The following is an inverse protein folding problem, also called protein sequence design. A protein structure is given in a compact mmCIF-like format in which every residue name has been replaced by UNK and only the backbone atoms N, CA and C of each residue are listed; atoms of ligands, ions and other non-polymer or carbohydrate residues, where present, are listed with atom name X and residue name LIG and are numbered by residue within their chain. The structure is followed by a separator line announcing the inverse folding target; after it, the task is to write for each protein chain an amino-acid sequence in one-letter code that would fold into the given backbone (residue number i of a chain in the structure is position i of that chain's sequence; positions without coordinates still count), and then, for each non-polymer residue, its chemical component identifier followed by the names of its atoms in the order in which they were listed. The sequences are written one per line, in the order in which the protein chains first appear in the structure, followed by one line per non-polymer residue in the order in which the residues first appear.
data_IF_871298141723
#
_entry.id   IF_871298141723
#
_cell.length_a   1.000
_cell.length_b   1.000
_cell.length_c   1.000
_cell.angle_alpha   90.00
_cell.angle_beta   90.00
_cell.angle_gamma   90.00
#
_symmetry.space_group_name_H-M   'P 1'
#
loop_
_entity.id
_entity.type
_entity.pdbx_description
1 polymer ?
#
# COMPACT_ATOMS: atom_id res chain seq x y z
N UNK A 1 -10.59 -12.75 -18.08
CA UNK A 1 -11.08 -12.18 -16.58
C UNK A 1 -9.27 -12.29 -16.11
N UNK A 2 -9.09 -11.79 -14.92
CA UNK A 2 -7.67 -11.71 -14.26
C UNK A 2 -7.53 -12.70 -13.17
N UNK A 3 -6.80 -13.60 -12.95
CA UNK A 3 -7.15 -14.88 -11.90
C UNK A 3 -6.30 -13.97 -10.30
N UNK A 4 -6.97 -14.13 -9.58
CA UNK A 4 -6.43 -13.49 -8.32
C UNK A 4 -6.20 -14.77 -7.23
N UNK A 5 -6.15 -15.64 -7.52
CA UNK A 5 -6.69 -17.09 -7.07
C UNK A 5 -5.04 -16.74 -5.90
N UNK A 6 -3.94 -16.60 -6.81
CA UNK A 6 -2.45 -16.47 -6.34
C UNK A 6 -2.57 -16.27 -4.72
N UNK A 7 -3.39 -15.02 -5.05
CA UNK A 7 -3.46 -14.03 -3.38
C UNK A 7 -3.93 -15.06 -2.59
N UNK A 8 -4.94 -16.06 -2.69
CA UNK A 8 -5.11 -17.20 -1.91
C UNK A 8 -4.46 -17.67 -1.37
N UNK A 9 -4.02 -18.43 -2.31
CA UNK A 9 -2.99 -19.64 -2.39
C UNK A 9 -1.54 -19.25 -1.49
N UNK A 10 -1.34 -17.96 -1.81
CA UNK A 10 -0.22 -17.33 -1.03
C UNK A 10 -0.27 -16.97 0.12
N UNK A 11 -1.47 -16.85 1.06
CA UNK A 11 -1.66 -17.02 2.17
C UNK A 11 -2.15 -17.96 3.13
N UNK A 12 -2.49 -19.15 2.03
CA UNK A 12 -3.03 -20.57 2.63
C UNK A 12 -1.49 -21.04 2.80
N UNK A 13 -0.26 -20.90 1.84
CA UNK A 13 0.88 -20.84 1.98
C UNK A 13 1.50 -20.70 2.95
N UNK A 14 1.32 -19.43 3.41
CA UNK A 14 1.94 -18.56 4.16
C UNK A 14 1.42 -19.40 5.90
N UNK A 15 -0.08 -20.01 5.85
CA UNK A 15 -0.64 -20.11 6.89
C UNK A 15 -0.23 -21.75 7.55
N UNK A 16 0.09 -22.64 6.21
CA UNK A 16 1.25 -23.74 6.54
C UNK A 16 2.03 -23.82 6.94
N UNK A 17 2.91 -22.95 6.48
CA UNK A 17 3.96 -22.77 6.92
C UNK A 17 4.40 -21.70 8.89
N UNK A 18 2.84 -21.51 8.95
CA UNK A 18 3.13 -20.86 10.50
C UNK A 18 3.74 -19.56 10.97
N UNK A 19 4.21 -18.99 9.60
CA UNK A 19 4.19 -17.79 9.59
C UNK A 19 3.44 -16.49 8.91
N UNK A 20 1.94 -16.94 9.24
CA UNK A 20 1.20 -16.30 8.54
C UNK A 20 0.92 -14.69 9.27
N UNK A 21 0.88 -14.88 10.74
CA UNK A 21 0.45 -14.30 12.28
C UNK A 21 1.44 -13.15 11.66
N UNK A 22 2.99 -13.05 11.65
CA UNK A 22 4.03 -12.55 11.86
C UNK A 22 3.93 -11.43 10.80
N UNK A 23 3.80 -12.30 9.18
CA UNK A 23 3.36 -11.80 8.33
C UNK A 23 2.46 -10.41 8.28
N UNK A 24 1.48 -10.99 8.71
CA UNK A 24 0.15 -10.05 8.74
C UNK A 24 0.57 -8.86 9.84
N UNK A 25 1.36 -8.50 10.60
CA UNK A 25 1.97 -7.62 11.49
C UNK A 25 3.02 -6.78 10.42
N UNK A 26 4.17 -7.54 10.17
CA UNK A 26 4.89 -6.59 9.16
C UNK A 26 4.09 -6.05 8.09
N UNK A 27 2.93 -6.86 7.34
CA UNK A 27 2.41 -6.21 6.39
C UNK A 27 1.62 -4.88 6.66
N UNK A 28 1.03 -4.95 8.19
CA UNK A 28 0.43 -4.43 8.39
C UNK A 28 0.74 -2.86 8.47
N UNK A 29 2.37 -2.86 9.10
CA UNK A 29 3.17 -1.86 9.34
C UNK A 29 3.39 -1.37 7.79
N UNK A 30 3.66 -2.14 7.00
CA UNK A 30 4.25 -2.07 5.39
C UNK A 30 3.38 -1.29 4.77
N UNK A 31 2.07 -1.13 4.45
CA UNK A 31 0.70 -0.53 3.71
C UNK A 31 0.91 0.54 4.91
N UNK A 32 0.25 0.66 6.14
CA UNK A 32 0.36 2.00 6.34
C UNK A 32 1.20 3.23 6.53
N UNK A 33 2.46 2.56 6.44
CA UNK A 33 3.97 3.37 6.34
C UNK A 33 3.69 3.87 4.82
N UNK A 34 3.63 2.83 3.83
CA UNK A 34 3.90 3.58 2.60
C UNK A 34 2.86 4.44 2.19
N UNK A 35 1.43 4.20 2.39
CA UNK A 35 0.47 5.19 1.86
C UNK A 35 0.69 6.40 2.44
N UNK A 36 1.30 6.57 4.03
CA UNK A 36 2.08 8.13 4.40
C UNK A 36 2.95 8.44 3.77
N UNK A 37 4.05 7.57 3.31
CA UNK A 37 5.43 7.61 2.76
C UNK A 37 4.12 8.56 1.50
N UNK A 38 3.60 7.66 0.84
CA UNK A 38 3.21 7.94 -0.84
C UNK A 38 2.39 9.65 -0.57
N UNK A 39 1.71 10.04 0.94
CA UNK A 39 0.76 11.24 0.73
C UNK A 39 2.37 12.34 1.37
N UNK A 40 2.90 11.95 1.93
CA UNK A 40 4.14 12.98 1.80
C UNK A 40 4.64 13.46 0.40
N UNK A 41 5.05 12.10 -0.46
CA UNK A 41 5.86 12.66 -1.85
C UNK A 41 4.96 13.54 -2.41
N UNK A 42 3.50 12.84 -2.70
CA UNK A 42 2.41 13.41 -3.30
C UNK A 42 2.53 15.33 -2.99
N UNK A 43 2.63 15.62 -1.59
CA UNK A 43 2.31 16.82 -1.02
C UNK A 43 2.64 17.54 -1.42
N UNK A 44 4.01 17.59 -2.45
CA UNK A 44 4.81 18.90 -2.94
C UNK A 44 5.36 19.73 -1.87
N UNK A 45 5.41 19.10 -1.10
CA UNK A 45 6.28 20.08 0.30
C UNK A 45 7.90 19.97 -0.63
N UNK A 46 8.32 20.71 0.37
CA UNK A 46 9.80 20.44 0.07
C UNK A 46 10.52 19.05 1.46
N UNK A 47 11.95 18.80 0.61
CA UNK A 47 12.05 17.72 1.26
C UNK A 47 12.14 17.60 2.99
N UNK A 48 11.49 16.92 3.76
CA UNK A 48 11.14 17.08 4.93
C UNK A 48 12.24 15.64 5.82
N UNK A 49 12.59 16.31 6.68
CA UNK A 49 13.29 15.09 7.54
C UNK A 49 12.73 14.11 8.42
N UNK A 50 13.37 12.73 8.72
CA UNK A 50 12.67 11.71 9.23
C UNK A 50 12.07 12.10 10.39
N UNK A 51 12.81 12.99 10.78
CA UNK A 51 11.60 13.60 12.39
C UNK A 51 10.40 14.27 12.25
N UNK A 52 10.27 15.09 10.87
CA UNK A 52 9.08 15.55 10.66
C UNK A 52 7.84 14.55 9.90
N UNK A 53 8.80 13.73 9.25
CA UNK A 53 7.76 12.39 8.99
C UNK A 53 7.19 11.83 9.76
N UNK A 54 7.95 11.53 11.04
CA UNK A 54 7.29 10.67 12.24
C UNK A 54 6.02 11.49 12.75
N UNK A 55 6.24 12.82 12.94
CA UNK A 55 5.28 13.79 13.68
C UNK A 55 4.29 13.87 12.49
N UNK A 56 4.18 13.98 11.82
CA UNK A 56 3.24 13.90 10.39
C UNK A 56 2.38 12.45 10.58
N UNK A 57 3.26 11.14 10.47
CA UNK A 57 2.72 10.09 10.83
C UNK A 57 2.00 9.90 11.92
N UNK A 58 2.33 10.34 13.22
CA UNK A 58 1.89 10.13 14.48
C UNK A 58 0.30 11.06 14.69
N UNK A 59 0.09 11.96 13.49
CA UNK A 59 -0.70 12.84 14.23
C UNK A 59 -1.91 11.95 12.66
N UNK A 60 -1.53 12.00 11.30
CA UNK A 60 -2.48 11.13 10.84
C UNK A 60 -2.85 9.84 11.56
N UNK A 61 -1.80 9.05 11.99
CA UNK A 61 -2.64 7.62 12.43
C UNK A 61 -3.68 8.17 13.76
N UNK A 62 -3.25 9.42 14.96
CA UNK A 62 -4.43 9.69 15.59
C UNK A 62 -5.31 10.02 15.22
N UNK A 63 -5.24 10.74 13.99
CA UNK A 63 -7.05 11.13 13.39
C UNK A 63 -7.77 9.42 12.61
N UNK A 64 -7.10 8.28 12.96
CA UNK A 64 -7.75 7.54 12.20
C UNK A 64 -8.12 6.27 13.45
N UNK A 65 -8.94 5.38 12.99
CA UNK A 65 -9.62 3.89 13.55
C UNK A 65 -8.46 3.02 13.67
N UNK A 66 -6.93 3.34 13.32
CA UNK A 66 -5.66 2.48 13.25
C UNK A 66 -5.16 2.43 14.34
N UNK A 67 -5.49 1.47 15.04
CA UNK A 67 -5.05 1.08 16.86
C UNK A 67 -3.61 0.51 16.89
N UNK A 68 -2.92 0.89 17.61
CA UNK A 68 -1.71 0.04 17.96
C UNK A 68 -0.94 0.14 16.07
N UNK A 69 -1.39 1.13 15.74
CA UNK A 69 -0.38 1.48 14.40
C UNK A 69 0.96 1.90 14.57
N UNK A 70 1.96 1.41 13.80
CA UNK A 70 3.53 1.81 13.79
C UNK A 70 4.06 2.39 12.70
N UNK A 71 4.37 3.44 12.66
CA UNK A 71 5.12 3.77 11.03
C UNK A 71 6.58 3.41 11.29
N UNK A 72 6.77 3.18 10.11
CA UNK A 72 8.43 3.19 10.01
C UNK A 72 8.60 3.39 8.47
N UNK A 73 9.29 5.07 8.20
CA UNK A 73 9.74 5.91 7.25
C UNK A 73 10.29 5.04 5.84
N UNK A 74 10.87 4.32 6.59
CA UNK A 74 11.68 3.43 5.15
C UNK A 74 11.17 2.42 4.37
N UNK A 75 10.14 1.70 4.90
CA UNK A 75 8.74 1.50 3.97
C UNK A 75 8.26 2.36 2.59
N UNK A 76 8.99 1.66 1.29
CA UNK A 76 8.14 2.25 0.10
C UNK A 76 6.88 1.29 -0.20
N UNK A 77 6.57 0.10 -0.23
CA UNK A 77 5.48 -0.67 -0.68
C UNK A 77 5.31 -2.39 0.30
N UNK A 78 3.74 -2.02 0.33
CA UNK A 78 2.88 -3.41 0.83
C UNK A 78 3.38 -5.00 0.23
N UNK A 79 3.82 -6.05 0.54
CA UNK A 79 3.94 -7.49 -0.04
C UNK A 79 2.41 -7.91 -0.77
N UNK A 80 1.01 -6.93 0.08
CA UNK A 80 0.04 -7.72 -0.84
C UNK A 80 0.18 -6.97 -2.30
N UNK A 81 0.69 -5.51 -2.43
CA UNK A 81 0.86 -4.85 -3.34
C UNK A 81 1.35 -5.71 -4.24
N UNK A 82 2.62 -6.29 -3.96
CA UNK A 82 3.69 -7.25 -4.64
C UNK A 82 2.73 -8.58 -4.74
N UNK A 83 2.05 -9.27 -4.56
CA UNK A 83 1.28 -10.11 -4.86
C UNK A 83 0.79 -10.10 -5.63
N UNK A 84 -0.20 -8.73 -5.70
CA UNK A 84 -1.62 -7.97 -6.30
C UNK A 84 -0.82 -7.69 -7.98
N UNK A 85 0.44 -7.45 -7.68
CA UNK A 85 0.76 -6.74 -9.12
C UNK A 85 1.09 -8.10 -9.76
N UNK A 86 1.89 -8.82 -9.50
CA UNK A 86 2.09 -10.24 -10.02
C UNK A 86 0.88 -11.38 -10.85
N UNK A 87 -0.42 -11.19 -9.84
CA UNK A 87 -1.38 -11.88 -10.22
C UNK A 87 -1.65 -10.74 -11.75
N UNK A 88 -1.60 -9.66 -11.84
CA UNK A 88 -1.92 -8.77 -12.69
C UNK A 88 -0.76 -8.87 -13.84
N UNK A 89 0.31 -8.86 -13.57
CA UNK A 89 1.36 -8.72 -14.37
C UNK A 89 1.57 -10.14 -15.47
N UNK A 90 0.68 -11.34 -14.64
CA UNK A 90 0.72 -12.80 -15.67
C UNK A 90 -0.43 -12.73 -16.43
N UNK A 91 -1.25 -11.83 -16.82
CA UNK A 91 -2.54 -11.95 -17.10
C UNK A 91 -2.04 -11.16 -18.72
N UNK A 92 -2.23 -12.02 -19.59
CA UNK A 92 -1.65 -11.86 -21.28
C UNK A 92 -2.48 -10.54 -21.84
N UNK A 93 -3.31 -11.04 -21.67
CA UNK A 93 -4.76 -10.14 -22.31
C UNK A 93 -4.74 -8.73 -21.77
N UNK A 94 -4.52 -8.33 -20.25
CA UNK A 94 -4.37 -6.94 -19.71
C UNK A 94 -3.01 -6.79 -20.05
N UNK A 95 -1.76 -7.45 -20.06
CA UNK A 95 -0.01 -6.67 -20.55
C UNK A 95 -0.45 -6.86 -22.06
N UNK A 96 -1.55 -7.03 -22.99
CA UNK A 96 -1.10 -6.71 -24.65
C UNK A 96 -2.11 -5.44 -24.22
N UNK A 97 -3.40 -5.40 -23.42
CA UNK A 97 -3.71 -3.78 -24.06
C UNK A 97 -3.12 -3.26 -23.15
N UNK A 98 -2.05 -3.15 -22.48
CA UNK A 98 -1.16 -1.95 -21.79
C UNK A 98 0.10 -2.03 -22.65
N UNK A 99 0.82 -3.16 -23.47
CA UNK A 99 1.71 -2.44 -24.32
C UNK A 99 1.15 -1.73 -25.91
N UNK A 100 0.23 -1.08 -26.02
CA UNK A 100 -0.01 -0.41 -26.86
C UNK A 100 0.18 0.92 -26.59
N UNK A 101 -0.11 1.48 -24.68
CA UNK A 101 0.15 2.37 -24.26
C UNK A 101 1.40 2.57 -23.40
N UNK A 102 2.75 2.41 -23.90
CA UNK A 102 4.18 2.05 -23.10
C UNK A 102 4.17 2.40 -21.61
N UNK A 103 3.98 3.86 -21.72
CA UNK A 103 4.42 4.63 -20.53
C UNK A 103 2.59 4.65 -19.77
N UNK A 104 1.99 5.38 -20.18
CA UNK A 104 0.43 5.40 -19.69
C UNK A 104 -0.10 3.90 -19.15
N UNK A 105 0.13 2.76 -19.42
CA UNK A 105 0.16 1.60 -19.76
C UNK A 105 0.42 1.17 -17.92
N UNK A 106 2.16 1.65 -18.13
CA UNK A 106 2.52 1.16 -16.60
C UNK A 106 1.96 1.58 -15.83
N UNK A 107 1.63 3.20 -15.61
CA UNK A 107 0.70 4.07 -14.66
C UNK A 107 -0.62 3.23 -14.74
N UNK A 108 -1.35 2.98 -15.35
CA UNK A 108 -2.82 2.02 -15.44
C UNK A 108 -2.28 1.02 -14.33
N UNK A 109 -1.29 0.03 -14.56
CA UNK A 109 -1.00 -0.78 -14.13
C UNK A 109 -0.83 -0.83 -12.56
N UNK A 110 0.08 0.07 -12.22
CA UNK A 110 0.27 0.25 -10.85
C UNK A 110 -0.55 1.14 -10.05
N UNK A 111 -1.51 2.08 -10.34
CA UNK A 111 -2.96 2.51 -10.00
C UNK A 111 -3.54 1.55 -10.04
N UNK A 112 -3.92 0.25 -10.60
CA UNK A 112 -4.98 -0.99 -10.65
C UNK A 112 -4.59 -1.86 -9.62
N UNK A 113 -3.37 -2.34 -9.85
CA UNK A 113 -2.30 -2.95 -8.52
C UNK A 113 -2.53 -2.27 -6.78
N UNK A 114 -2.24 -0.98 -6.87
CA UNK A 114 -2.62 -0.40 -5.69
C UNK A 114 -4.40 -0.44 -4.91
N UNK A 115 -4.89 -0.29 -6.05
CA UNK A 115 -6.20 -0.18 -5.88
C UNK A 115 -6.54 -1.54 -4.99
N UNK A 116 -6.44 -2.86 -5.80
CA UNK A 116 -6.52 -4.02 -6.23
C UNK A 116 -6.01 -4.66 -4.54
N UNK A 117 -5.08 -3.86 -4.21
CA UNK A 117 -4.25 -4.17 -2.93
C UNK A 117 -4.47 -3.51 -1.71
N UNK A 118 -5.16 -2.45 -1.46
CA UNK A 118 -5.75 -1.63 -0.85
C UNK A 118 -7.41 -2.67 -0.72
N UNK A 119 -7.88 -3.43 -1.38
CA UNK A 119 -9.40 -3.70 -1.22
C UNK A 119 -9.13 -4.94 -0.20
N UNK A 120 -7.58 -5.84 -0.82
CA UNK A 120 -7.20 -7.30 -0.08
C UNK A 120 -6.97 -6.60 1.27
N UNK A 121 -6.16 -5.98 1.05
CA UNK A 121 -5.27 -5.53 2.88
C UNK A 121 -6.73 -4.64 3.73
N UNK A 122 -7.74 -3.96 3.48
CA UNK A 122 -9.01 -3.73 3.90
C UNK A 122 -9.70 -4.91 4.41
N UNK A 123 -9.83 -6.13 3.72
CA UNK A 123 -10.56 -7.54 3.83
C UNK A 123 -9.92 -8.03 5.14
N UNK A 124 -8.32 -8.02 4.58
CA UNK A 124 -7.34 -9.13 5.35
C UNK A 124 -7.69 -8.36 7.21
N UNK A 125 -7.26 -7.20 7.39
CA UNK A 125 -7.32 -6.42 8.63
C UNK A 125 -8.78 -5.41 9.26
N UNK A 126 -9.79 -5.76 8.74
CA UNK A 126 -10.68 -4.92 8.51
C UNK A 126 -10.57 -3.23 9.11
N UNK A 127 -9.32 -2.83 8.40
CA UNK A 127 -9.38 -1.78 8.66
C UNK A 127 -9.44 -0.92 7.58
N UNK A 128 -9.99 0.81 7.18
CA UNK A 128 -9.98 1.85 6.25
C UNK A 128 -8.64 2.26 5.99
N UNK A 129 -7.72 1.77 5.10
CA UNK A 129 -6.59 2.65 4.74
C UNK A 129 -7.12 3.55 3.40
N UNK A 130 -8.28 3.80 2.79
CA UNK A 130 -8.55 4.64 1.61
C UNK A 130 -7.93 5.82 1.69
N UNK A 131 -8.42 6.98 3.13
CA UNK A 131 -8.31 7.95 3.34
C UNK A 131 -6.69 8.33 3.54
N UNK A 132 -5.53 7.41 3.84
CA UNK A 132 -4.56 8.01 4.58
C UNK A 132 -3.61 9.00 3.67
N UNK A 133 -3.66 8.92 2.46
CA UNK A 133 -3.02 9.47 1.78
C UNK A 133 -3.53 10.62 1.30
N UNK A 134 -4.26 11.05 1.32
CA UNK A 134 -5.10 12.52 1.28
C UNK A 134 -5.10 13.20 2.90
N UNK A 135 -5.42 12.02 3.69
CA UNK A 135 -4.59 13.09 5.26
C UNK A 135 -3.47 13.32 5.36
N UNK A 136 -2.75 12.26 4.99
CA UNK A 136 -1.15 12.91 4.90
C UNK A 136 -0.98 14.10 4.12
N UNK A 137 -1.17 14.10 2.84
CA UNK A 137 -0.80 15.63 1.97
C UNK A 137 -1.31 16.43 2.80
N UNK A 138 -2.56 16.61 3.17
CA UNK A 138 -3.57 17.41 4.14
C UNK A 138 -2.31 18.01 5.40
N UNK A 139 -2.05 16.78 6.05
CA UNK A 139 -0.95 17.02 7.35
C UNK A 139 0.32 17.24 6.54
N UNK A 140 0.93 17.29 6.04
CA UNK A 140 2.14 17.61 5.40
C UNK A 140 2.50 19.19 4.80
N UNK A 141 1.06 19.66 4.25
CA UNK A 141 1.16 21.25 4.29
C UNK A 141 0.68 21.65 5.51
N UNK A 142 0.60 21.08 6.54
CA UNK A 142 0.46 21.86 7.69
C UNK A 142 2.05 22.22 8.19
N UNK A 143 2.14 21.01 8.50
CA UNK A 143 3.96 20.95 9.32
C UNK A 143 4.75 21.57 8.07
N UNK A 144 5.04 21.72 6.80
CA UNK A 144 6.20 22.43 6.08
C UNK A 144 5.99 23.83 6.42
#
# INVERSE_FOLDING_TARGET
SVDLKNIEETLIAMAEKGNLCDWKEQERKAAISSRINLGIAQAGVPPIDDAIKNKIAAKVIENTNLTNATFEPNYVQSSVTQIVYSCLFKNEILMNMLEESSSHGLLCLNNLAEYVALQVHNSLFSEDLSSLVETTKNEAHYQS
#
